data_IF_159557455279
#
_entry.id   IF_159557455279
#
_cell.length_a   1.000
_cell.length_b   1.000
_cell.length_c   1.000
_cell.angle_alpha   90.00
_cell.angle_beta   90.00
_cell.angle_gamma   90.00
#
_symmetry.space_group_name_H-M   'P 1'
#
loop_
_entity.id
_entity.type
_entity.pdbx_description
1 polymer ?
#
# COMPACT_ATOMS: atom_id res chain seq x y z
N UNK A 1 6.50 -5.44 0.56
CA UNK A 1 6.28 -6.22 2.15
C UNK A 1 5.23 -6.66 2.13
N UNK A 2 4.43 -8.14 2.29
CA UNK A 2 3.70 -8.50 2.03
C UNK A 2 2.70 -8.46 3.92
N UNK A 3 2.13 -8.50 3.86
CA UNK A 3 0.98 -8.43 5.39
C UNK A 3 0.72 -9.97 5.89
N UNK A 4 0.55 -10.36 6.79
CA UNK A 4 0.69 -11.71 7.03
C UNK A 4 -0.92 -11.92 7.58
N UNK A 5 -1.30 -12.90 7.15
CA UNK A 5 -2.69 -12.82 6.95
C UNK A 5 -4.21 -12.60 8.37
N UNK A 6 -2.90 -13.14 9.04
CA UNK A 6 -3.27 -13.04 10.46
C UNK A 6 -3.00 -11.49 10.97
N UNK A 7 -2.88 -10.80 10.69
CA UNK A 7 -2.78 -9.15 11.14
C UNK A 7 -3.05 -8.26 10.19
N UNK A 8 -3.60 -9.05 9.12
CA UNK A 8 -4.58 -8.30 8.27
C UNK A 8 -5.72 -7.14 8.90
N UNK A 9 -6.84 -8.09 9.20
CA UNK A 9 -7.99 -6.99 9.86
C UNK A 9 -7.09 -6.22 11.12
N UNK A 10 -5.89 -6.04 11.74
CA UNK A 10 -5.23 -5.56 12.39
C UNK A 10 -4.79 -3.83 11.98
N UNK A 11 -3.92 -4.52 10.60
CA UNK A 11 -3.82 -3.08 9.75
C UNK A 11 -4.75 -2.35 8.66
N UNK A 12 -5.72 -3.27 8.64
CA UNK A 12 -6.66 -2.21 7.64
C UNK A 12 -7.35 -0.96 8.63
N UNK A 13 -7.81 -0.99 10.09
CA UNK A 13 -8.67 -0.73 10.50
C UNK A 13 -7.11 0.09 11.38
N UNK A 14 -6.08 -0.18 11.67
CA UNK A 14 -5.10 0.21 12.67
C UNK A 14 -3.66 1.29 12.42
N UNK A 15 -4.66 2.06 12.02
CA UNK A 15 -3.09 3.17 10.93
C UNK A 15 -2.27 3.52 12.27
N UNK A 16 -0.73 3.69 12.49
CA UNK A 16 -0.65 4.65 13.26
C UNK A 16 -0.10 6.01 13.61
N UNK A 17 -0.51 6.25 14.75
CA UNK A 17 -0.75 7.90 14.87
C UNK A 17 0.55 9.00 14.83
N UNK A 18 1.54 8.28 14.98
CA UNK A 18 2.58 8.93 15.12
C UNK A 18 3.37 9.06 13.60
N UNK A 19 2.95 8.34 12.47
CA UNK A 19 3.62 8.03 11.42
C UNK A 19 3.28 9.05 10.03
N UNK A 20 3.50 10.16 9.56
CA UNK A 20 2.58 10.36 8.38
C UNK A 20 4.33 10.76 7.05
N UNK A 21 4.16 9.60 6.49
CA UNK A 21 4.72 9.23 5.43
C UNK A 21 4.17 10.14 3.53
N UNK A 22 5.62 11.11 4.04
CA UNK A 22 5.07 11.80 2.35
C UNK A 22 6.27 11.57 1.72
N UNK A 23 6.58 11.53 0.00
CA UNK A 23 7.09 11.50 -0.32
C UNK A 23 7.16 12.29 -1.82
N UNK A 24 7.92 12.28 -2.66
CA UNK A 24 7.91 13.37 -3.73
C UNK A 24 8.82 12.24 -5.15
N UNK A 25 8.13 12.11 -5.82
CA UNK A 25 8.08 10.93 -7.21
C UNK A 25 8.65 11.81 -8.45
N UNK A 26 9.71 12.31 -8.63
CA UNK A 26 10.36 12.52 -10.20
C UNK A 26 9.97 11.49 -11.20
N UNK A 27 9.95 12.98 -12.54
CA UNK A 27 8.89 12.69 -13.30
C UNK A 27 9.76 11.89 -13.98
N UNK A 28 11.11 11.92 -14.41
CA UNK A 28 12.14 10.73 -15.38
C UNK A 28 13.05 10.13 -14.91
N UNK A 29 13.37 10.12 -13.57
CA UNK A 29 14.11 8.88 -13.23
C UNK A 29 13.22 8.37 -12.53
N UNK A 30 12.07 8.69 -11.78
CA UNK A 30 11.82 7.54 -10.96
C UNK A 30 12.04 7.59 -9.72
N UNK A 31 12.87 8.38 -9.43
CA UNK A 31 13.35 8.19 -8.07
C UNK A 31 12.15 9.15 -7.02
N UNK A 32 12.37 8.35 -5.60
CA UNK A 32 11.34 8.92 -4.61
C UNK A 32 12.16 9.34 -3.37
N UNK A 33 12.02 10.36 -3.26
CA UNK A 33 12.08 11.24 -1.97
C UNK A 33 11.64 11.64 -0.99
N UNK A 34 11.79 10.44 0.23
CA UNK A 34 10.93 10.61 1.12
C UNK A 34 10.58 11.99 1.89
N UNK A 35 9.90 12.81 1.95
CA UNK A 35 10.17 13.90 2.30
C UNK A 35 9.35 14.36 3.98
N UNK A 36 8.51 13.36 4.43
CA UNK A 36 7.96 13.34 5.77
C UNK A 36 7.96 11.95 5.79
N UNK A 37 8.49 11.56 7.55
CA UNK A 37 8.46 10.19 8.21
C UNK A 37 7.09 9.97 9.29
N UNK A 38 7.87 11.45 9.73
CA UNK A 38 7.07 11.25 11.16
C UNK A 38 6.20 12.14 11.34
N UNK A 39 4.91 12.58 12.23
CA UNK A 39 3.45 13.62 12.15
C UNK A 39 5.04 14.87 12.52
N UNK A 40 4.33 15.80 12.39
CA UNK A 40 4.92 17.04 12.89
C UNK A 40 4.76 17.22 14.31
N UNK A 41 4.06 16.80 15.24
CA UNK A 41 4.01 16.19 16.56
C UNK A 41 5.21 15.80 16.79
N UNK A 42 5.50 14.61 16.42
CA UNK A 42 6.42 13.91 17.02
C UNK A 42 7.80 14.16 16.33
N UNK A 43 7.90 14.84 15.51
CA UNK A 43 9.03 14.95 14.75
C UNK A 43 9.86 15.93 15.98
N UNK A 44 8.94 17.05 16.00
CA UNK A 44 9.24 18.37 17.19
C UNK A 44 9.32 18.19 19.06
N UNK A 45 9.19 16.74 18.99
CA UNK A 45 9.08 15.87 20.26
C UNK A 45 10.83 15.42 20.66
N UNK A 46 11.23 15.35 18.75
CA UNK A 46 12.86 14.71 19.29
C UNK A 46 13.64 16.05 19.38
N UNK A 47 14.70 15.27 20.22
CA UNK A 47 16.54 15.96 20.68
C UNK A 47 16.92 16.01 19.79
N UNK A 48 17.74 16.90 19.57
CA UNK A 48 18.81 17.36 19.16
C UNK A 48 19.82 15.85 18.23
N UNK A 49 19.77 14.96 18.68
CA UNK A 49 21.14 14.02 18.62
C UNK A 49 20.12 12.97 17.79
N UNK A 50 18.45 12.99 17.88
CA UNK A 50 17.52 12.36 17.66
C UNK A 50 17.05 12.50 15.94
N UNK A 51 17.41 14.23 15.92
CA UNK A 51 17.04 14.37 14.88
C UNK A 51 18.02 14.29 13.89
N UNK A 52 19.24 14.27 13.94
CA UNK A 52 20.22 14.01 13.14
C UNK A 52 19.97 12.51 12.76
N UNK A 53 19.92 11.34 13.31
CA UNK A 53 19.10 10.04 13.44
C UNK A 53 18.07 10.11 12.40
N UNK A 54 17.63 10.93 12.84
CA UNK A 54 16.15 11.07 11.52
C UNK A 54 16.21 11.30 10.32
N UNK A 55 17.02 12.14 10.25
CA UNK A 55 17.72 12.68 8.97
C UNK A 55 18.65 11.46 8.31
N UNK A 56 19.04 11.05 8.70
CA UNK A 56 20.15 9.51 8.16
C UNK A 56 18.93 8.43 8.00
N UNK A 57 18.13 8.24 8.64
CA UNK A 57 16.90 7.49 8.63
C UNK A 57 16.14 7.79 7.45
N UNK A 58 15.77 9.24 7.10
CA UNK A 58 14.90 9.38 5.97
C UNK A 58 15.50 9.70 5.13
N UNK A 59 17.05 9.60 4.61
CA UNK A 59 17.41 9.19 3.43
C UNK A 59 17.96 7.92 3.00
N UNK A 60 17.32 7.04 3.49
CA UNK A 60 17.45 5.41 4.16
C UNK A 60 16.63 4.67 3.27
N UNK A 61 15.34 5.19 3.73
CA UNK A 61 14.07 4.56 3.44
C UNK A 61 13.82 4.84 2.30
N UNK A 62 14.24 5.34 1.55
CA UNK A 62 13.55 6.17 0.28
C UNK A 62 13.46 5.32 -0.65
N UNK A 63 14.17 3.71 -0.67
CA UNK A 63 14.41 2.69 -1.56
C UNK A 63 13.26 1.81 -1.19
N UNK A 64 13.29 2.04 0.37
CA UNK A 64 12.07 0.75 0.77
C UNK A 64 10.79 1.09 0.41
N UNK A 65 10.34 2.54 0.19
CA UNK A 65 9.28 3.12 0.30
C UNK A 65 8.93 3.42 -1.74
N UNK A 66 9.82 2.96 -2.28
CA UNK A 66 9.33 2.51 -3.84
C UNK A 66 9.35 1.26 -4.12
N UNK A 67 10.50 0.44 -3.26
CA UNK A 67 9.76 -0.94 -3.33
C UNK A 67 8.71 -1.02 -2.80
N UNK A 68 8.36 -0.30 -1.84
CA UNK A 68 6.81 -1.06 -1.68
C UNK A 68 5.20 -0.40 -2.57
N UNK A 69 5.81 0.62 -2.99
CA UNK A 69 4.66 1.42 -4.02
C UNK A 69 4.94 0.38 -5.14
N UNK A 70 5.99 -0.27 -5.93
CA UNK A 70 5.98 -0.56 -7.14
C UNK A 70 4.98 -2.61 -6.47
N UNK A 71 5.75 -2.47 -5.25
CA UNK A 71 4.83 -3.84 -5.24
C UNK A 71 3.10 -3.65 -5.06
N UNK A 72 2.56 -2.37 -4.70
CA UNK A 72 1.17 -2.08 -4.34
C UNK A 72 0.97 -1.86 -5.72
N UNK A 73 1.28 -1.07 -6.76
CA UNK A 73 1.09 -0.41 -7.85
C UNK A 73 0.60 -2.02 -9.05
N UNK A 74 1.66 -3.11 -8.84
CA UNK A 74 1.92 -4.87 -9.40
C UNK A 74 0.47 -5.27 -9.02
N UNK A 75 0.64 -5.04 -7.76
CA UNK A 75 -0.99 -5.35 -7.35
C UNK A 75 -2.38 -5.05 -7.36
N UNK A 76 -2.52 -3.43 -8.08
CA UNK A 76 -3.75 -2.71 -8.53
C UNK A 76 -3.45 -3.32 -9.72
N UNK A 77 -2.43 -3.47 -10.74
CA UNK A 77 -2.34 -3.33 -11.84
C UNK A 77 -2.90 -5.43 -12.24
N UNK A 78 -2.11 -5.68 -11.75
CA UNK A 78 -2.40 -7.30 -11.80
C UNK A 78 -4.15 -7.51 -11.59
N UNK A 79 -4.82 -6.88 -10.51
CA UNK A 79 -5.69 -7.34 -9.91
C UNK A 79 -6.95 -6.74 -11.27
N UNK A 80 -6.65 -5.16 -12.06
CA UNK A 80 -7.23 -4.42 -13.10
C UNK A 80 -7.12 -5.78 -14.01
N UNK A 81 -6.06 -6.23 -14.58
CA UNK A 81 -6.07 -7.07 -15.41
C UNK A 81 -6.93 -8.23 -15.43
N UNK A 82 -6.68 -9.14 -14.15
CA UNK A 82 -7.92 -10.03 -13.65
C UNK A 82 -9.16 -9.77 -13.79
N UNK A 83 -9.59 -8.76 -12.99
CA UNK A 83 -11.17 -8.22 -12.92
C UNK A 83 -11.25 -7.91 -14.82
N UNK A 84 -10.45 -7.36 -15.94
CA UNK A 84 -11.03 -7.52 -17.29
C UNK A 84 -10.88 -8.85 -17.92
N UNK A 85 -10.15 -10.03 -17.70
CA UNK A 85 -10.11 -11.29 -17.87
C UNK A 85 -11.32 -11.85 -17.33
N UNK A 86 -11.70 -11.59 -16.26
CA UNK A 86 -12.74 -12.30 -15.88
C UNK A 86 -14.28 -11.87 -15.97
N UNK A 87 -14.37 -10.23 -15.91
CA UNK A 87 -16.00 -9.77 -17.18
C UNK A 87 -15.67 -10.18 -18.21
N UNK A 88 -15.03 -9.82 -18.78
CA UNK A 88 -14.76 -9.91 -20.21
C UNK A 88 -14.63 -11.00 -21.18
N UNK A 89 -13.73 -12.01 -20.22
CA UNK A 89 -13.60 -13.21 -20.95
C UNK A 89 -14.24 -14.04 -20.20
N UNK A 90 -14.88 -14.44 -19.29
CA UNK A 90 -15.60 -15.55 -18.86
C UNK A 90 -17.45 -15.03 -18.59
N UNK A 91 -17.38 -13.78 -18.00
CA UNK A 91 -18.67 -13.37 -18.02
C UNK A 91 -19.35 -13.55 -19.73
N UNK A 92 -18.30 -12.94 -20.31
CA UNK A 92 -18.92 -13.00 -21.98
C UNK A 92 -19.29 -14.37 -22.74
N UNK A 93 -18.30 -15.15 -22.51
CA UNK A 93 -18.58 -16.67 -22.64
C UNK A 93 -19.63 -17.54 -21.71
N UNK A 94 -19.57 -16.77 -20.66
CA UNK A 94 -20.95 -17.67 -20.19
C UNK A 94 -22.47 -17.18 -20.86
N UNK A 95 -22.42 -15.70 -20.89
CA UNK A 95 -23.56 -14.95 -21.80
C UNK A 95 -23.73 -15.85 -22.71
N UNK A 96 -22.65 -16.02 -23.52
CA UNK A 96 -22.91 -16.77 -24.99
C UNK A 96 -23.23 -17.92 -24.98
N UNK A 97 -23.00 -18.57 -23.69
CA UNK A 97 -23.25 -19.98 -23.63
C UNK A 97 -24.77 -20.36 -23.27
N UNK A 98 -25.52 -19.34 -22.13
CA UNK A 98 -26.95 -19.18 -21.61
C UNK A 98 -28.08 -18.17 -22.13
N UNK A 99 -27.33 -16.92 -23.07
CA UNK A 99 -28.25 -15.88 -22.91
C UNK A 99 -28.50 -15.37 -22.27
N UNK A 100 -28.59 -15.64 -20.69
CA UNK A 100 -28.70 -14.89 -19.75
C UNK A 100 -27.92 -13.66 -19.41
N UNK A 101 -28.70 -12.50 -19.39
CA UNK A 101 -28.12 -11.36 -19.06
C UNK A 101 -27.40 -11.18 -17.47
N UNK A 102 -28.33 -11.80 -16.52
CA UNK A 102 -27.79 -11.41 -14.85
C UNK A 102 -26.42 -11.84 -15.10
N UNK A 103 -26.19 -12.99 -15.79
CA UNK A 103 -24.47 -13.34 -16.07
C UNK A 103 -23.60 -12.66 -15.99
N UNK A 104 -23.87 -11.36 -17.07
CA UNK A 104 -23.22 -10.15 -16.81
C UNK A 104 -23.08 -9.15 -15.62
N UNK A 105 -24.26 -9.24 -15.22
CA UNK A 105 -24.25 -8.16 -14.21
C UNK A 105 -23.64 -8.90 -12.77
N UNK A 106 -23.86 -10.32 -12.56
CA UNK A 106 -23.10 -10.69 -11.81
C UNK A 106 -21.45 -10.65 -11.42
N UNK A 107 -20.77 -11.10 -13.31
CA UNK A 107 -19.46 -10.79 -13.38
C UNK A 107 -18.92 -9.57 -12.84
N UNK A 108 -19.95 -8.44 -13.14
CA UNK A 108 -19.79 -7.08 -13.30
C UNK A 108 -20.10 -6.64 -11.48
N UNK A 109 -20.50 -7.46 -10.78
CA UNK A 109 -20.80 -6.99 -9.09
C UNK A 109 -19.34 -7.62 -8.51
N UNK A 110 -19.63 -9.13 -8.87
CA UNK A 110 -17.79 -9.70 -8.17
C UNK A 110 -17.10 -8.88 -8.13
N UNK A 111 -16.48 -8.71 -9.60
CA UNK A 111 -15.60 -8.05 -9.81
C UNK A 111 -15.11 -6.16 -9.24
N UNK A 112 -16.18 -5.88 -8.68
CA UNK A 112 -16.37 -4.45 -8.00
C UNK A 112 -15.67 -5.18 -6.41
N UNK A 113 -16.37 -6.01 -6.09
CA UNK A 113 -16.05 -7.17 -4.49
C UNK A 113 -14.41 -7.01 -4.78
N UNK A 114 -14.25 -7.90 -5.36
CA UNK A 114 -12.67 -8.29 -6.20
C UNK A 114 -11.77 -7.22 -5.42
N UNK A 115 -11.98 -6.07 -6.23
CA UNK A 115 -11.59 -4.75 -6.53
C UNK A 115 -11.43 -4.31 -4.88
N UNK A 116 -12.52 -3.73 -4.60
CA UNK A 116 -12.82 -4.02 -3.19
C UNK A 116 -11.56 -4.46 -2.19
N UNK A 117 -11.59 -5.92 -2.02
CA UNK A 117 -10.94 -7.00 -1.61
C UNK A 117 -9.30 -6.37 -1.61
N UNK A 118 -8.90 -6.24 -3.03
CA UNK A 118 -7.37 -5.93 -3.36
C UNK A 118 -6.87 -4.69 -2.74
N UNK A 119 -7.85 -3.22 -2.67
CA UNK A 119 -7.52 -2.09 -1.80
C UNK A 119 -7.41 -2.06 -0.89
N UNK A 120 -8.28 -3.00 0.11
CA UNK A 120 -8.34 -3.04 1.56
C UNK A 120 -7.04 -3.91 1.61
N UNK A 121 -6.45 -5.01 0.88
CA UNK A 121 -4.83 -5.43 1.00
C UNK A 121 -3.99 -4.66 1.01
N UNK A 122 -3.86 -3.61 -0.22
CA UNK A 122 -3.06 -2.69 -0.52
C UNK A 122 -2.79 -1.89 0.95
N UNK A 123 -4.10 -1.30 1.53
CA UNK A 123 -3.65 -0.37 2.60
C UNK A 123 -3.74 -0.84 3.75
N UNK A 124 -3.95 -2.23 4.08
CA UNK A 124 -3.79 -2.80 5.19
C UNK A 124 -1.90 -3.06 4.93
N UNK A 125 -1.41 -3.38 3.66
CA UNK A 125 0.05 -3.56 3.53
C UNK A 125 0.40 -2.29 4.00
N UNK A 126 0.47 -1.48 3.16
CA UNK A 126 0.97 0.23 3.75
C UNK A 126 0.63 0.47 5.34
N UNK A 127 -0.17 0.27 5.69
CA UNK A 127 0.21 0.34 7.54
C UNK A 127 0.10 -0.49 8.24
N UNK A 128 1.17 -1.72 7.87
CA UNK A 128 2.38 -2.85 8.06
C UNK A 128 3.34 -2.18 8.16
N UNK A 129 3.41 -1.66 6.56
CA UNK A 129 5.14 -1.57 6.27
C UNK A 129 5.40 0.09 7.23
N UNK A 130 4.16 0.84 7.14
CA UNK A 130 4.50 2.14 8.08
C UNK A 130 5.01 1.94 9.79
N UNK A 131 4.36 1.21 10.33
CA UNK A 131 4.30 0.33 11.45
C UNK A 131 5.77 -0.34 11.30
N UNK A 132 6.41 -0.56 10.56
CA UNK A 132 7.33 -1.94 10.61
C UNK A 132 8.60 -0.89 10.44
N UNK A 133 8.57 0.40 9.48
CA UNK A 133 9.67 1.34 9.77
C UNK A 133 9.64 2.37 10.61
N UNK A 134 8.24 2.65 11.36
CA UNK A 134 8.51 3.37 12.80
C UNK A 134 9.29 2.51 14.20
N UNK A 135 9.16 1.05 14.04
CA UNK A 135 9.72 0.21 14.85
C UNK A 135 11.33 0.20 14.84
N UNK A 136 11.41 0.08 13.55
CA UNK A 136 12.84 0.13 12.83
C UNK A 136 13.50 1.24 13.18
N UNK A 137 12.85 2.59 13.12
CA UNK A 137 13.10 4.16 13.68
C UNK A 137 13.60 3.94 15.51
N UNK A 138 12.74 3.97 15.76
CA UNK A 138 12.89 3.67 17.21
C UNK A 138 13.56 2.58 17.75
N UNK A 139 13.93 1.33 17.07
CA UNK A 139 14.95 0.02 17.56
C UNK A 139 16.71 0.61 17.21
N UNK A 140 16.23 1.26 16.14
CA UNK A 140 17.89 1.45 15.74
C UNK A 140 18.29 2.76 15.90
N UNK A 141 17.64 3.54 15.70
CA UNK A 141 17.98 5.30 15.28
C UNK A 141 17.78 5.95 17.22
N UNK A 142 16.79 5.21 17.77
CA UNK A 142 16.60 6.49 18.73
C UNK A 142 17.37 5.90 20.22
N UNK A 143 18.08 4.66 19.73
CA UNK A 143 19.24 4.12 21.16
C UNK A 143 20.12 4.77 21.30
#
# INVERSE_FOLDING_TARGET
MNIPFNQFFKYLFKHNPNVNLKFKEERFSGDIEVSQFLTNKKERELNSEEKESYKMFMNQIGDSVRDQRRVNNLYRFISIIAFLALIIGLGFFMWLSSGNNWVIIGAAYYSFFAYLLVEAYIEASSHYFENQLYKTFNEKYLI
#
